data_IF_638719412137
#
_entry.id   IF_638719412137
#
_cell.length_a   1.000
_cell.length_b   1.000
_cell.length_c   1.000
_cell.angle_alpha   90.00
_cell.angle_beta   90.00
_cell.angle_gamma   90.00
#
_symmetry.space_group_name_H-M   'P 1'
#
loop_
_entity.id
_entity.type
_entity.pdbx_description
1 polymer ?
#
# COMPACT_ATOMS: atom_id res chain seq x y z
N UNK A 1 18.86 5.87 3.88
CA UNK A 1 18.93 4.27 3.72
C UNK A 1 17.80 4.09 2.64
N UNK A 2 16.49 4.90 2.28
CA UNK A 2 15.62 5.12 0.81
C UNK A 2 16.50 5.11 -0.50
N UNK A 3 17.86 6.18 -0.41
CA UNK A 3 18.17 5.65 -1.63
C UNK A 3 19.13 4.37 -2.28
N UNK A 4 18.44 3.31 -0.78
CA UNK A 4 19.51 2.03 -1.29
C UNK A 4 18.29 1.35 -1.95
N UNK A 5 17.10 1.41 -0.87
CA UNK A 5 16.07 0.54 -1.20
C UNK A 5 15.56 1.22 -3.21
N UNK A 6 15.86 2.50 -2.94
CA UNK A 6 15.24 3.02 -4.24
C UNK A 6 16.21 2.08 -5.85
N UNK A 7 17.46 2.17 -5.20
CA UNK A 7 18.53 1.84 -6.69
C UNK A 7 18.02 0.16 -6.65
N UNK A 8 17.54 -0.92 -5.27
CA UNK A 8 17.53 -2.05 -5.46
C UNK A 8 16.26 -2.07 -6.26
N UNK A 9 15.07 -1.19 -6.28
CA UNK A 9 13.78 -1.43 -6.93
C UNK A 9 13.78 -1.17 -8.31
N UNK A 10 14.55 -0.62 -8.55
CA UNK A 10 15.01 0.05 -10.35
C UNK A 10 15.30 -1.16 -11.46
N UNK A 11 16.34 -2.17 -9.90
CA UNK A 11 17.17 -3.35 -10.74
C UNK A 11 15.91 -4.57 -10.61
N UNK A 12 15.11 -3.86 -9.73
CA UNK A 12 14.24 -5.53 -9.63
C UNK A 12 12.74 -5.87 -10.59
N UNK A 13 12.85 -7.06 -11.39
CA UNK A 13 12.12 -7.74 -12.05
C UNK A 13 11.03 -8.34 -11.51
N UNK A 14 10.01 -7.95 -11.22
CA UNK A 14 8.89 -8.52 -10.51
C UNK A 14 8.83 -9.95 -11.60
N UNK A 15 8.02 -11.07 -10.43
CA UNK A 15 7.27 -12.12 -11.50
C UNK A 15 6.38 -11.73 -12.04
N UNK A 16 5.35 -11.78 -12.98
CA UNK A 16 4.31 -11.71 -13.48
C UNK A 16 3.73 -13.24 -13.44
N UNK A 17 2.53 -12.85 -12.34
CA UNK A 17 1.63 -14.28 -12.13
C UNK A 17 0.91 -14.07 -13.53
N UNK A 18 -0.19 -15.08 -13.82
CA UNK A 18 -0.91 -14.95 -14.73
C UNK A 18 -2.27 -14.31 -13.90
N UNK A 19 -2.89 -13.35 -15.46
CA UNK A 19 -3.96 -12.43 -14.37
C UNK A 19 -5.06 -13.15 -13.74
N UNK A 20 -4.89 -12.77 -12.52
CA UNK A 20 -6.33 -13.69 -11.70
C UNK A 20 -7.74 -12.40 -12.46
N UNK A 21 -8.56 -13.19 -12.07
CA UNK A 21 -9.69 -12.50 -12.79
C UNK A 21 -10.55 -11.25 -11.16
N UNK A 22 -9.46 -11.17 -10.56
CA UNK A 22 -10.01 -9.52 -9.54
C UNK A 22 -8.82 -9.09 -9.05
N UNK A 23 -8.38 -8.19 -9.66
CA UNK A 23 -7.38 -7.43 -9.78
C UNK A 23 -7.14 -6.60 -8.80
N UNK A 24 -6.27 -5.95 -7.89
CA UNK A 24 -5.96 -5.16 -6.47
C UNK A 24 -4.37 -4.63 -6.67
N UNK A 25 -4.62 -3.10 -6.28
CA UNK A 25 -3.20 -2.74 -6.42
C UNK A 25 -3.21 -2.03 -4.46
N UNK A 26 -1.89 -1.93 -4.73
CA UNK A 26 -1.52 -1.48 -2.91
C UNK A 26 -0.48 -0.32 -2.86
N UNK A 27 -0.42 0.19 -2.28
CA UNK A 27 0.78 1.52 -2.11
C UNK A 27 1.50 0.79 -0.81
N UNK A 28 2.89 0.69 -1.01
CA UNK A 28 3.92 0.20 -0.06
C UNK A 28 4.67 2.09 -0.03
N UNK A 29 4.06 2.82 0.48
CA UNK A 29 4.65 3.88 1.53
C UNK A 29 6.07 4.00 2.29
N UNK A 30 6.93 4.50 1.92
CA UNK A 30 8.05 4.29 2.60
C UNK A 30 8.54 5.95 3.10
N UNK A 31 8.57 6.29 4.46
CA UNK A 31 9.25 7.55 4.71
C UNK A 31 10.60 7.48 5.43
N UNK A 32 11.17 8.49 5.53
CA UNK A 32 11.99 8.36 6.34
C UNK A 32 11.60 9.65 7.58
N UNK A 33 12.02 9.48 9.01
CA UNK A 33 11.51 10.09 9.98
C UNK A 33 12.83 9.96 10.62
N UNK A 34 13.09 10.54 11.58
CA UNK A 34 14.23 10.63 12.65
C UNK A 34 15.21 9.97 12.40
N UNK A 35 16.37 9.90 10.87
CA UNK A 35 16.42 8.66 10.87
C UNK A 35 16.55 7.14 10.47
N UNK A 36 15.41 7.01 10.87
CA UNK A 36 14.55 5.57 10.23
C UNK A 36 13.63 5.70 9.34
N UNK A 37 14.07 4.63 8.42
CA UNK A 37 12.73 4.21 7.26
C UNK A 37 11.53 3.40 8.11
N UNK A 38 10.51 4.06 7.96
CA UNK A 38 9.09 3.59 8.56
C UNK A 38 8.24 3.33 7.27
N UNK A 39 7.24 2.25 7.53
CA UNK A 39 6.29 2.24 6.21
C UNK A 39 4.94 2.52 7.34
N UNK A 40 4.21 3.42 6.33
CA UNK A 40 3.28 3.67 6.61
C UNK A 40 1.66 2.62 6.46
N UNK A 41 0.86 2.46 7.46
CA UNK A 41 -0.18 1.19 7.06
C UNK A 41 -1.25 1.64 7.55
N UNK A 42 -2.49 1.51 7.22
CA UNK A 42 -3.66 1.95 7.47
C UNK A 42 -5.20 0.66 8.45
N UNK A 43 -5.22 1.37 8.69
CA UNK A 43 -6.63 0.41 10.14
C UNK A 43 -7.70 0.31 8.77
N UNK A 44 -8.04 -0.53 8.63
CA UNK A 44 -9.38 -1.12 7.76
C UNK A 44 -10.56 -0.46 8.92
N UNK A 45 -11.69 0.70 8.34
CA UNK A 45 -12.93 0.89 8.87
C UNK A 45 -13.59 -0.80 9.54
N UNK A 46 -14.02 -0.60 10.37
CA UNK A 46 -14.66 -1.74 11.42
C UNK A 46 -16.10 -1.87 10.35
N UNK A 47 -16.68 -1.39 9.85
CA UNK A 47 -17.71 -1.28 8.54
C UNK A 47 -17.64 -2.08 7.83
N UNK A 48 -16.22 -2.57 6.88
CA UNK A 48 -16.26 -3.06 6.75
C UNK A 48 -17.09 -4.53 6.06
N UNK A 49 -17.14 -5.22 5.17
CA UNK A 49 -18.09 -6.90 5.38
C UNK A 49 -16.89 -7.53 5.05
N UNK A 50 -15.50 -6.91 4.85
CA UNK A 50 -14.78 -8.17 5.07
C UNK A 50 -13.65 -7.01 5.14
N UNK A 51 -12.72 -8.46 6.43
CA UNK A 51 -11.37 -7.53 6.63
C UNK A 51 -11.33 -6.45 7.32
N UNK A 52 -12.60 -5.98 8.17
CA UNK A 52 -12.55 -5.03 9.30
C UNK A 52 -11.89 -4.77 10.26
N UNK A 53 -11.65 -3.89 10.61
CA UNK A 53 -10.46 -3.59 11.80
C UNK A 53 -8.80 -3.64 11.41
N UNK A 54 -8.73 -4.62 10.35
CA UNK A 54 -7.05 -5.28 10.00
C UNK A 54 -6.11 -3.92 9.67
N UNK A 55 -5.34 -4.06 10.11
CA UNK A 55 -3.54 -2.97 9.34
C UNK A 55 -3.57 -3.47 8.27
N UNK A 56 -3.69 -2.96 7.10
CA UNK A 56 -3.26 -3.38 5.70
C UNK A 56 -2.54 -2.17 5.33
N UNK A 57 -1.66 -2.54 3.84
CA UNK A 57 -1.20 -1.64 2.58
C UNK A 57 -2.39 -0.54 2.55
N UNK A 58 -2.49 0.59 2.38
CA UNK A 58 -3.24 1.27 1.25
C UNK A 58 -3.52 0.79 0.15
N UNK A 59 -4.70 0.44 -0.30
CA UNK A 59 -4.64 -0.01 -1.89
C UNK A 59 -6.62 -0.53 -1.76
N UNK A 60 -6.64 -1.01 -3.15
CA UNK A 60 -7.99 -0.92 -3.42
C UNK A 60 -7.99 -2.26 -4.53
N UNK A 61 -9.24 -2.80 -4.48
CA UNK A 61 -9.64 -3.20 -5.66
C UNK A 61 -9.11 -2.43 -7.19
N UNK A 62 -9.10 -3.55 -8.26
CA UNK A 62 -9.11 -2.77 -9.21
C UNK A 62 -10.74 -2.63 -10.11
N UNK A 63 -11.46 -1.71 -10.55
CA UNK A 63 -12.32 -1.66 -11.18
C UNK A 63 -11.96 -1.78 -12.80
N UNK A 64 -12.53 -2.54 -13.66
CA UNK A 64 -12.47 -2.55 -14.97
C UNK A 64 -12.18 -1.62 -15.94
N UNK A 65 -12.53 -0.20 -15.22
CA UNK A 65 -11.98 0.80 -16.24
C UNK A 65 -10.40 1.77 -15.14
N UNK A 66 -9.79 1.00 -14.61
CA UNK A 66 -9.27 1.30 -13.85
C UNK A 66 -7.90 0.82 -14.13
N UNK A 67 -6.34 1.68 -14.87
CA UNK A 67 -5.50 1.54 -14.71
C UNK A 67 -4.88 1.14 -13.09
N UNK A 68 -3.70 0.67 -12.90
CA UNK A 68 -3.34 0.07 -12.00
C UNK A 68 -2.94 0.93 -10.69
N UNK A 69 -2.40 1.77 -11.51
CA UNK A 69 -2.17 3.21 -11.30
C UNK A 69 -2.88 4.15 -10.69
N UNK A 70 -3.87 4.57 -11.34
CA UNK A 70 -4.90 5.25 -11.23
C UNK A 70 -5.83 4.65 -10.19
N UNK A 71 -6.08 3.42 -9.92
CA UNK A 71 -6.84 2.86 -8.84
C UNK A 71 -6.05 3.11 -7.52
N UNK A 72 -4.87 3.10 -7.44
CA UNK A 72 -3.81 3.46 -6.13
C UNK A 72 -3.70 5.37 -5.96
N UNK A 73 -3.66 6.07 -6.97
CA UNK A 73 -3.89 7.45 -6.69
C UNK A 73 -5.14 8.05 -6.52
N UNK A 74 -6.67 7.48 -6.86
CA UNK A 74 -7.96 7.58 -6.37
C UNK A 74 -8.41 7.15 -5.05
N UNK A 75 -7.63 6.54 -4.21
CA UNK A 75 -7.96 6.49 -2.67
C UNK A 75 -7.58 7.09 -1.71
N UNK A 76 -8.55 7.73 -1.66
CA UNK A 76 -9.05 9.11 -0.43
C UNK A 76 -8.09 8.58 0.78
N UNK A 77 -7.16 9.04 1.48
CA UNK A 77 -6.65 8.99 2.69
C UNK A 77 -7.18 9.08 3.94
N UNK A 78 -8.91 8.49 3.97
CA UNK A 78 -9.83 8.76 5.44
C UNK A 78 -9.71 7.73 5.65
N UNK A 79 -8.17 7.17 5.65
CA UNK A 79 -8.10 6.01 6.70
C UNK A 79 -6.88 6.54 7.63
N UNK A 80 -7.25 6.23 8.99
CA UNK A 80 -6.22 6.09 10.35
C UNK A 80 -4.64 5.48 10.00
N UNK A 81 -4.22 6.48 10.31
CA UNK A 81 -2.57 6.08 9.98
C UNK A 81 -2.47 5.39 11.42
N UNK A 82 -1.79 3.89 11.14
CA UNK A 82 -1.38 3.29 12.07
C UNK A 82 0.27 3.34 12.22
N UNK A 83 0.46 4.21 13.61
CA UNK A 83 1.81 4.59 13.66
C UNK A 83 2.21 3.74 14.50
N UNK A 84 2.77 2.73 14.58
CA UNK A 84 4.27 2.15 15.62
C UNK A 84 4.89 3.27 16.21
N UNK A 85 3.65 3.59 17.54
CA UNK A 85 4.92 4.23 18.59
C UNK A 85 4.96 3.27 19.33
N UNK A 86 6.66 2.96 19.09
CA UNK A 86 6.95 1.79 20.57
C UNK A 86 6.50 3.14 21.98
N UNK A 87 5.77 2.44 22.97
CA UNK A 87 5.80 3.10 24.03
C UNK A 87 7.09 1.51 24.39
#
# INVERSE_FOLDING_TARGET
MLSRIEANLRSFKPAINELPERRASVLIPLLEREGQTLLLLTKRSEKLRSHSGQVSFPGGKQDEQDSPLWRLLSEKPEKKLVSNRKV
#
